data_IF_713658508363
#
_entry.id   IF_713658508363
#
_cell.length_a   1.000
_cell.length_b   1.000
_cell.length_c   1.000
_cell.angle_alpha   90.00
_cell.angle_beta   90.00
_cell.angle_gamma   90.00
#
_symmetry.space_group_name_H-M   'P 1'
#
loop_
_entity.id
_entity.type
_entity.pdbx_description
1 polymer ?
#
# COMPACT_ATOMS: atom_id res chain seq x y z
N UNK A 1 1.24 4.68 18.48
CA UNK A 1 1.92 4.06 17.74
C UNK A 1 1.71 3.16 16.83
N UNK A 2 1.87 2.81 15.36
CA UNK A 2 1.68 1.48 14.69
C UNK A 2 3.12 0.57 15.13
N UNK A 3 3.01 -0.33 15.32
CA UNK A 3 4.21 -1.34 15.22
C UNK A 3 3.55 -2.46 13.95
N UNK A 4 4.61 -3.09 13.30
CA UNK A 4 4.31 -4.05 12.60
C UNK A 4 5.75 -4.44 11.93
N UNK A 5 5.57 -5.90 11.34
CA UNK A 5 6.86 -6.63 10.81
C UNK A 5 7.72 -6.00 9.53
N UNK A 6 8.60 -6.12 9.65
CA UNK A 6 9.60 -5.76 7.74
C UNK A 6 8.98 -6.79 6.50
N UNK A 7 8.33 -7.97 7.07
CA UNK A 7 8.23 -9.21 6.04
C UNK A 7 7.37 -10.14 6.38
N UNK A 8 5.83 -8.93 6.83
CA UNK A 8 4.57 -10.12 7.01
C UNK A 8 3.79 -8.64 6.06
N UNK A 9 2.57 -9.54 5.33
CA UNK A 9 1.59 -8.79 4.45
C UNK A 9 -0.12 -9.28 5.37
N UNK A 10 -0.88 -8.18 4.37
CA UNK A 10 -2.31 -8.52 5.21
C UNK A 10 -2.52 -8.14 6.76
N UNK A 11 -1.53 -7.00 7.09
CA UNK A 11 -2.11 -6.79 7.98
C UNK A 11 -1.24 -7.33 9.01
N UNK A 12 -1.08 -8.64 8.77
CA UNK A 12 -0.60 -9.81 10.51
C UNK A 12 0.54 -8.99 11.01
N UNK A 13 0.32 -9.05 12.00
CA UNK A 13 1.36 -8.69 13.31
C UNK A 13 1.46 -7.25 13.54
N UNK A 14 0.56 -6.04 12.96
CA UNK A 14 0.32 -5.11 13.37
C UNK A 14 -0.51 -4.64 14.42
N UNK A 15 0.33 -4.20 15.14
CA UNK A 15 -0.29 -3.47 16.27
C UNK A 15 -0.51 -1.81 16.59
N UNK A 16 -1.54 -1.29 17.09
CA UNK A 16 -1.74 -0.39 17.67
C UNK A 16 -1.50 -0.20 19.14
N UNK A 17 -0.16 0.78 19.28
CA UNK A 17 0.23 0.74 20.69
C UNK A 17 -0.30 2.11 21.14
N UNK A 18 -1.18 2.53 21.81
CA UNK A 18 -1.52 3.92 22.81
C UNK A 18 -0.49 4.01 23.44
N UNK A 19 -0.40 5.13 24.17
CA UNK A 19 0.65 6.11 25.05
C UNK A 19 -0.20 5.54 26.42
N UNK A 20 0.78 5.07 27.25
CA UNK A 20 0.28 4.13 28.57
C UNK A 20 -0.57 3.03 28.81
N UNK A 21 -0.17 1.76 27.26
CA UNK A 21 -0.89 0.87 27.00
C UNK A 21 -0.10 -0.27 28.25
N UNK A 22 -0.64 -0.54 28.80
CA UNK A 22 0.36 -1.63 29.64
C UNK A 22 0.55 -2.97 29.07
N UNK A 23 0.57 -3.07 27.81
CA UNK A 23 1.15 -4.27 26.88
C UNK A 23 1.97 -3.74 26.12
N UNK A 24 2.38 -2.38 25.95
CA UNK A 24 3.52 -2.04 25.48
C UNK A 24 4.89 -3.00 25.24
N UNK A 25 5.14 -3.49 26.51
CA UNK A 25 6.72 -4.59 26.70
C UNK A 25 6.58 -5.79 25.93
N UNK A 26 5.20 -6.05 26.18
CA UNK A 26 5.27 -7.24 25.70
C UNK A 26 4.52 -7.33 24.06
N UNK A 27 4.22 -6.32 23.41
CA UNK A 27 3.71 -6.24 21.85
C UNK A 27 5.12 -5.93 21.43
N UNK A 28 5.87 -5.34 21.97
CA UNK A 28 7.49 -4.67 21.46
C UNK A 28 8.62 -5.82 21.54
N UNK A 29 8.37 -6.99 22.61
CA UNK A 29 9.06 -8.37 22.63
C UNK A 29 8.69 -8.95 21.63
N UNK A 30 7.84 -9.58 21.71
CA UNK A 30 6.91 -9.90 20.79
C UNK A 30 7.07 -9.49 19.11
N UNK A 31 6.77 -8.32 18.61
CA UNK A 31 6.51 -7.87 17.44
C UNK A 31 8.55 -7.89 16.47
N UNK A 32 9.57 -7.91 18.29
CA UNK A 32 11.08 -7.82 17.38
C UNK A 32 11.99 -8.89 17.74
N UNK A 33 11.00 -9.74 18.53
CA UNK A 33 11.48 -11.32 18.84
C UNK A 33 12.44 -11.28 19.44
N UNK A 34 11.84 -10.89 20.91
CA UNK A 34 12.99 -10.42 22.16
C UNK A 34 14.54 -9.30 21.24
N UNK A 35 14.53 -8.79 20.65
CA UNK A 35 15.49 -7.75 20.23
C UNK A 35 16.03 -8.21 18.95
N UNK A 36 15.48 -10.09 18.28
CA UNK A 36 15.92 -10.40 17.38
C UNK A 36 15.85 -9.57 15.94
N UNK A 37 14.94 -8.97 15.37
CA UNK A 37 14.23 -9.19 14.60
C UNK A 37 13.61 -7.29 14.39
N UNK A 38 14.25 -6.40 13.17
CA UNK A 38 13.94 -5.35 13.05
C UNK A 38 12.51 -5.33 12.44
N UNK A 39 12.02 -4.31 13.34
CA UNK A 39 10.50 -3.85 13.29
C UNK A 39 10.10 -2.46 12.87
N UNK A 40 8.84 -1.74 12.13
CA UNK A 40 8.72 -1.06 12.07
C UNK A 40 8.15 0.04 13.01
N UNK A 41 8.02 1.09 13.31
CA UNK A 41 7.36 1.80 14.23
C UNK A 41 7.16 3.24 13.30
N UNK A 42 5.82 3.47 13.23
CA UNK A 42 5.42 4.40 12.63
C UNK A 42 4.03 5.26 13.78
N UNK A 43 3.47 6.89 13.22
CA UNK A 43 3.03 7.28 13.76
C UNK A 43 1.63 7.18 13.10
N UNK A 44 0.96 6.63 14.37
CA UNK A 44 -1.27 6.17 13.84
C UNK A 44 -1.52 7.56 13.29
N UNK A 45 -2.00 7.10 12.17
CA UNK A 45 -2.97 7.83 11.91
C UNK A 45 -4.17 7.76 11.36
N UNK A 46 -4.78 8.84 12.27
CA UNK A 46 -6.44 8.23 12.96
C UNK A 46 -7.46 8.44 11.43
N UNK A 47 -7.06 8.70 10.74
CA UNK A 47 -7.06 9.25 9.16
C UNK A 47 -7.40 7.43 8.82
N UNK A 48 -6.85 6.50 9.00
CA UNK A 48 -7.52 5.31 8.64
C UNK A 48 -8.52 4.86 8.70
N UNK A 49 -9.31 5.75 9.61
CA UNK A 49 -11.03 5.22 9.68
C UNK A 49 -11.40 5.50 8.94
N UNK A 50 -10.98 6.42 7.55
CA UNK A 50 -12.06 7.08 6.69
C UNK A 50 -11.43 6.22 5.34
N UNK A 51 -10.47 5.70 5.59
CA UNK A 51 -9.80 4.70 4.47
C UNK A 51 -8.42 4.93 4.04
N UNK A 52 -7.60 3.91 3.86
CA UNK A 52 -6.66 3.67 3.28
C UNK A 52 -7.07 3.49 1.73
N UNK A 53 -6.42 4.15 1.28
CA UNK A 53 -5.91 4.43 -0.15
C UNK A 53 -4.98 3.82 -1.21
N UNK A 54 -5.60 2.40 -1.83
CA UNK A 54 -4.32 2.00 -2.28
C UNK A 54 -4.60 2.28 -3.74
N UNK A 55 -3.26 2.60 -4.55
CA UNK A 55 -2.91 3.47 -5.42
C UNK A 55 -1.84 2.49 -6.27
N UNK A 56 -2.27 2.18 -7.71
CA UNK A 56 -1.81 0.89 -8.22
C UNK A 56 -1.01 1.65 -8.98
N UNK A 57 0.21 1.37 -9.45
CA UNK A 57 0.91 2.09 -10.72
C UNK A 57 1.88 0.87 -11.20
N UNK A 58 1.87 1.17 -12.62
CA UNK A 58 2.47 0.39 -13.83
C UNK A 58 3.20 1.31 -14.03
N UNK A 59 4.61 0.48 -14.66
CA UNK A 59 5.80 1.73 -14.91
C UNK A 59 6.10 3.12 -14.58
N UNK A 60 5.75 3.29 -12.96
CA UNK A 60 5.42 4.52 -12.18
C UNK A 60 4.53 5.57 -12.99
N UNK A 61 3.62 4.93 -13.47
CA UNK A 61 2.49 5.57 -13.62
C UNK A 61 1.33 5.17 -13.05
N UNK A 62 0.39 6.09 -12.33
CA UNK A 62 -0.88 5.58 -12.10
C UNK A 62 -1.97 4.83 -13.12
N UNK A 63 -2.55 3.83 -12.83
CA UNK A 63 -3.22 2.73 -13.51
C UNK A 63 -4.61 2.75 -12.66
N UNK A 64 -5.00 2.83 -11.28
CA UNK A 64 -6.28 2.80 -10.89
C UNK A 64 -5.79 3.46 -9.09
N UNK A 65 -7.28 3.50 -9.00
CA UNK A 65 -6.79 3.55 -7.01
C UNK A 65 -8.17 2.94 -6.46
N UNK A 66 -7.96 2.16 -4.90
CA UNK A 66 -9.00 1.68 -4.19
C UNK A 66 -9.05 2.35 -2.60
N UNK A 67 -10.21 3.08 -2.38
CA UNK A 67 -10.08 3.32 -1.03
C UNK A 67 -11.02 1.88 -0.09
N UNK A 68 -9.70 1.34 0.59
CA UNK A 68 -10.32 0.47 1.71
C UNK A 68 -11.01 1.03 2.70
N UNK A 69 -12.10 0.81 3.03
CA UNK A 69 -12.12 1.23 4.39
C UNK A 69 -12.12 0.32 5.23
N UNK A 70 -11.64 0.37 6.55
CA UNK A 70 -11.74 -0.81 7.64
C UNK A 70 -12.81 -0.97 8.46
N UNK A 71 -13.19 -2.20 9.08
CA UNK A 71 -14.53 -2.58 9.60
C UNK A 71 -14.39 -1.77 10.91
N UNK A 72 -15.97 -1.20 11.44
CA UNK A 72 -15.61 -0.58 12.54
C UNK A 72 -14.66 -0.75 13.74
N UNK A 73 -14.58 -2.30 13.97
CA UNK A 73 -14.14 -3.06 15.31
C UNK A 73 -12.47 -3.20 15.03
N UNK A 74 -12.32 -3.02 13.81
CA UNK A 74 -10.72 -3.11 12.72
C UNK A 74 -9.94 -2.09 12.61
N UNK A 75 -8.85 -1.95 13.21
CA UNK A 75 -8.22 -0.52 12.66
C UNK A 75 -7.32 -0.33 11.81
N UNK A 76 -7.53 -2.29 10.83
CA UNK A 76 -6.22 -2.00 9.50
C UNK A 76 -7.27 -2.15 8.48
N UNK A 77 -6.71 -1.47 7.68
CA UNK A 77 -7.34 -0.84 6.05
C UNK A 77 -7.04 -2.36 4.93
N UNK A 78 -6.49 -3.58 5.65
CA UNK A 78 -6.52 -4.71 4.61
C UNK A 78 -7.82 -5.57 4.08
N UNK A 79 -7.78 -5.42 2.90
CA UNK A 79 -9.16 -6.24 2.34
C UNK A 79 -9.19 -7.67 3.27
N UNK A 80 -8.19 -8.34 3.44
CA UNK A 80 -8.06 -9.46 3.96
C UNK A 80 -8.59 -9.72 5.46
N UNK A 81 -8.46 -8.79 5.90
CA UNK A 81 -9.27 -8.65 7.35
C UNK A 81 -10.30 -7.62 7.69
N UNK A 82 -11.43 -7.46 6.56
CA UNK A 82 -12.43 -7.40 6.28
C UNK A 82 -12.87 -6.35 5.40
N UNK A 83 -11.96 -5.18 5.28
CA UNK A 83 -11.72 -3.70 4.83
C UNK A 83 -12.75 -3.71 3.73
N UNK A 84 -14.16 -2.56 3.51
CA UNK A 84 -14.93 -2.71 2.04
C UNK A 84 -13.80 -1.99 1.36
N UNK A 85 -13.63 -2.23 -0.16
CA UNK A 85 -13.10 -1.72 -1.27
C UNK A 85 -14.40 -0.53 -1.59
N UNK A 86 -14.20 0.77 -1.92
CA UNK A 86 -14.84 1.73 -2.46
C UNK A 86 -14.23 2.28 -3.54
N UNK A 87 -15.19 2.99 -4.40
CA UNK A 87 -13.87 3.70 -5.61
C UNK A 87 -13.54 4.83 -5.07
N UNK A 88 -12.53 5.56 -5.35
CA UNK A 88 -12.08 7.11 -5.49
C UNK A 88 -11.02 7.31 -6.38
N UNK A 89 -10.68 8.75 -6.16
CA UNK A 89 -10.32 9.14 -7.17
C UNK A 89 -8.60 9.93 -6.73
N UNK A 90 -7.71 10.12 -7.07
CA UNK A 90 -6.73 10.59 -7.01
C UNK A 90 -6.90 12.23 -6.45
N UNK A 91 -6.16 12.40 -5.13
CA UNK A 91 -6.32 13.80 -4.79
C UNK A 91 -4.66 14.52 -5.40
N UNK A 92 -4.63 15.80 -4.97
CA UNK A 92 -3.56 16.10 -5.65
C UNK A 92 -2.57 16.17 -4.65
N UNK A 93 -2.74 15.75 -3.29
CA UNK A 93 -1.68 15.22 -2.64
C UNK A 93 -0.95 13.71 -3.09
N UNK A 94 -2.06 12.92 -3.47
CA UNK A 94 -2.01 11.44 -4.23
C UNK A 94 -0.22 11.65 -5.57
N UNK A 95 -1.15 13.02 -6.27
CA UNK A 95 -0.72 12.79 -7.67
C UNK A 95 0.84 13.98 -7.01
N UNK A 96 0.99 14.13 -6.09
CA UNK A 96 2.36 14.93 -5.59
C UNK A 96 3.35 13.50 -5.57
N UNK A 97 2.45 12.62 -4.68
CA UNK A 97 2.95 11.42 -4.01
C UNK A 97 3.63 10.62 -5.61
N UNK A 98 2.68 10.22 -6.23
CA UNK A 98 3.29 9.34 -7.56
C UNK A 98 4.16 10.55 -8.40
N UNK A 99 4.18 11.85 -8.60
CA UNK A 99 5.34 12.24 -9.49
C UNK A 99 6.38 12.18 -8.67
N UNK A 100 6.71 12.14 -7.35
CA UNK A 100 7.74 11.45 -6.41
C UNK A 100 8.61 10.81 -6.92
N UNK A 101 7.97 9.36 -6.90
CA UNK A 101 7.84 8.23 -6.33
C UNK A 101 7.90 7.37 -8.20
N UNK A 102 7.08 7.67 -8.54
CA UNK A 102 7.19 7.30 -10.21
C UNK A 102 8.55 6.80 -10.75
N UNK A 103 9.08 8.20 -10.83
CA UNK A 103 9.99 7.65 -11.71
C UNK A 103 11.60 6.87 -11.08
N UNK A 104 11.60 7.04 -9.84
CA UNK A 104 12.24 6.59 -9.07
C UNK A 104 11.80 4.89 -8.75
N UNK A 105 10.40 4.92 -9.03
CA UNK A 105 10.45 3.48 -9.24
C UNK A 105 10.87 2.92 -10.60
N UNK A 106 10.24 3.56 -11.23
CA UNK A 106 10.81 2.94 -12.70
C UNK A 106 12.14 2.80 -13.07
N UNK A 107 12.50 3.68 -12.82
CA UNK A 107 14.73 3.54 -12.77
C UNK A 107 15.00 2.63 -11.77
N UNK A 108 14.41 2.32 -10.72
CA UNK A 108 14.36 0.93 -9.68
C UNK A 108 14.22 -0.59 -10.30
N UNK A 109 13.48 -0.58 -11.33
CA UNK A 109 13.22 -1.43 -12.19
C UNK A 109 11.66 -1.90 -11.24
N UNK A 110 10.89 -1.44 -10.77
CA UNK A 110 9.49 -1.57 -10.30
C UNK A 110 8.54 -1.64 -11.54
N UNK A 111 7.98 -2.06 -11.95
CA UNK A 111 6.71 -2.10 -12.79
C UNK A 111 5.70 -2.13 -12.34
N UNK A 112 5.52 -3.02 -11.30
CA UNK A 112 3.98 -2.77 -11.02
C UNK A 112 4.02 -3.13 -9.30
N UNK A 113 3.36 -1.90 -8.89
CA UNK A 113 3.65 -1.05 -7.49
C UNK A 113 2.22 -0.93 -7.09
N UNK A 114 2.24 -1.28 -6.02
CA UNK A 114 1.06 -0.27 -4.86
C UNK A 114 1.47 0.45 -4.22
N UNK A 115 0.53 1.49 -3.86
CA UNK A 115 1.37 2.67 -2.62
C UNK A 115 0.11 2.63 -1.77
N UNK A 116 0.22 2.44 -0.44
CA UNK A 116 -0.57 2.56 0.42
C UNK A 116 -0.29 4.33 1.19
N UNK A 117 -1.90 5.00 1.19
CA UNK A 117 -2.04 6.51 1.63
C UNK A 117 -2.83 6.90 2.55
N UNK A 118 -3.12 7.60 3.33
CA UNK A 118 -3.87 7.41 4.45
C UNK A 118 -3.74 8.58 5.11
N UNK A 119 -4.90 9.76 4.59
CA UNK A 119 -4.70 11.21 5.21
C UNK A 119 -3.81 11.77 4.21
N UNK A 120 -3.35 11.59 3.29
CA UNK A 120 -2.48 12.17 2.47
C UNK A 120 -0.92 11.89 2.98
N UNK A 121 -0.96 11.18 3.45
CA UNK A 121 0.58 10.33 4.02
C UNK A 121 0.43 8.52 3.75
N UNK A 122 1.65 8.74 2.68
CA UNK A 122 2.39 7.49 2.22
C UNK A 122 2.99 6.62 3.19
N UNK A 123 2.23 5.53 3.32
CA UNK A 123 2.20 4.30 4.51
C UNK A 123 2.98 3.56 4.12
N UNK A 124 3.08 2.44 2.90
CA UNK A 124 3.81 1.79 2.71
C UNK A 124 3.53 1.66 0.98
N UNK A 125 4.82 1.14 0.80
CA UNK A 125 5.52 0.44 -1.16
C UNK A 125 5.64 -0.60 -1.31
N UNK A 126 4.48 -1.22 -1.99
CA UNK A 126 4.53 -2.55 -2.42
C UNK A 126 4.98 -2.85 -3.95
N UNK A 127 6.43 -3.75 -3.51
CA UNK A 127 6.58 -3.65 -4.89
C UNK A 127 6.60 -5.59 -5.48
N UNK A 128 6.53 -6.24 -4.62
CA UNK A 128 6.46 -7.63 -5.26
C UNK A 128 5.37 -7.98 -5.66
N UNK A 129 4.04 -8.01 -5.16
CA UNK A 129 2.72 -8.38 -6.01
C UNK A 129 1.24 -8.08 -4.81
N UNK A 130 1.52 -6.17 -5.64
CA UNK A 130 0.21 -5.36 -5.00
C UNK A 130 -0.81 -6.28 -5.24
N UNK A 131 -2.00 -6.15 -4.60
CA UNK A 131 -3.29 -7.01 -4.95
C UNK A 131 -3.94 -5.26 -5.12
N UNK A 132 -5.82 -5.30 -5.56
CA UNK A 132 -6.33 -4.65 -5.91
C UNK A 132 -6.70 -4.50 -7.24
N UNK A 133 -6.69 -4.88 -8.45
CA UNK A 133 -6.75 -5.18 -9.75
C UNK A 133 -8.07 -5.23 -9.82
N UNK A 134 -8.75 -7.01 -9.29
CA UNK A 134 -9.90 -7.45 -8.86
C UNK A 134 -11.33 -6.65 -8.42
N UNK A 135 -10.75 -5.82 -7.44
CA UNK A 135 -11.67 -4.50 -6.56
C UNK A 135 -11.90 -3.67 -7.66
N UNK A 136 -10.89 -2.93 -8.02
CA UNK A 136 -11.14 -1.46 -9.17
C UNK A 136 -11.40 -2.31 -9.86
N UNK A 137 -11.48 -3.54 -10.71
CA UNK A 137 -12.40 -4.37 -12.24
C UNK A 137 -13.78 -4.23 -11.72
N UNK A 138 -14.02 -4.33 -10.09
CA UNK A 138 -15.50 -5.05 -9.65
C UNK A 138 -16.55 -2.83 -9.60
N UNK A 139 -15.36 -2.40 -9.05
CA UNK A 139 -15.59 -0.92 -8.35
C UNK A 139 -16.17 -0.13 -9.99
N UNK A 140 -15.47 -0.20 -11.22
CA UNK A 140 -14.93 0.81 -12.26
C UNK A 140 -15.61 -0.13 -13.49
N UNK A 141 -16.24 -1.16 -13.54
CA UNK A 141 -16.55 -2.07 -14.44
C UNK A 141 -15.38 -2.07 -15.67
N UNK A 142 -14.11 -2.20 -15.56
CA UNK A 142 -12.87 -2.47 -16.17
C UNK A 142 -11.99 -3.17 -16.10
N UNK A 143 -11.44 -3.72 -16.53
CA UNK A 143 -10.32 -4.75 -17.05
C UNK A 143 -8.70 -4.37 -16.40
N UNK A 144 -8.36 -3.75 -15.36
CA UNK A 144 -6.94 -3.57 -15.46
C UNK A 144 -5.82 -4.34 -15.94
N UNK A 145 -6.30 -5.58 -15.39
CA UNK A 145 -4.94 -6.44 -15.47
C UNK A 145 -4.73 -6.90 -16.93
N UNK A 146 -5.46 -6.30 -18.11
CA UNK A 146 -5.30 -5.94 -19.71
C UNK A 146 -3.98 -5.02 -19.67
N UNK A 147 -4.88 -4.15 -19.28
CA UNK A 147 -3.78 -2.54 -19.42
C UNK A 147 -2.01 -2.94 -18.95
N UNK A 148 -2.47 -3.44 -17.72
CA UNK A 148 -0.94 -4.00 -16.99
C UNK A 148 -0.57 -4.91 -18.12
N UNK A 149 -1.18 -5.96 -18.58
CA UNK A 149 -0.47 -6.77 -19.43
C UNK A 149 0.12 -6.04 -21.49
N UNK A 150 -0.48 -5.52 -21.34
CA UNK A 150 -0.55 -4.48 -22.43
C UNK A 150 0.75 -3.48 -22.64
N UNK A 151 0.85 -2.77 -21.21
CA UNK A 151 1.69 -1.77 -20.97
C UNK A 151 3.16 -2.41 -20.68
N UNK A 152 3.44 -3.78 -20.37
CA UNK A 152 4.45 -4.70 -20.12
C UNK A 152 4.89 -5.05 -21.69
N UNK A 153 3.94 -5.50 -22.33
CA UNK A 153 4.34 -5.74 -23.81
C UNK A 153 5.14 -4.81 -24.54
N UNK A 154 4.37 -3.70 -24.59
CA UNK A 154 4.91 -2.18 -25.29
C UNK A 154 6.15 -2.23 -24.75
N UNK A 155 6.37 -2.25 -23.06
CA UNK A 155 8.02 -2.08 -22.39
C UNK A 155 8.91 -2.84 -23.20
N UNK A 156 8.54 -4.17 -23.63
CA UNK A 156 8.94 -5.02 -24.14
C UNK A 156 9.73 -5.27 -25.21
N UNK A 157 9.05 -4.53 -26.38
CA UNK A 157 9.26 -4.21 -27.48
C UNK A 157 10.28 -3.03 -28.15
N UNK A 158 9.94 -2.18 -26.90
CA UNK A 158 10.60 -0.72 -26.75
C UNK A 158 12.06 -1.12 -26.92
N UNK A 159 13.11 -1.02 -27.51
CA UNK A 159 14.60 -1.48 -27.31
C UNK A 159 14.98 -0.79 -26.18
N UNK A 160 15.92 -1.62 -25.25
CA UNK A 160 16.74 -1.09 -24.10
C UNK A 160 17.27 0.32 -24.65
N UNK A 161 17.31 1.49 -23.73
CA UNK A 161 18.00 2.74 -23.46
C UNK A 161 19.34 1.75 -23.88
N UNK A 162 20.13 2.64 -25.01
CA UNK A 162 21.76 2.33 -24.88
C UNK A 162 21.91 2.83 -23.64
N UNK A 163 23.01 1.99 -23.03
CA UNK A 163 23.50 2.37 -22.32
C UNK A 163 24.86 3.57 -22.22
#
# INVERSE_FOLDING_TARGET
>A
MVVKPLDASGGFGVFHVRQGDPNTGSILEQATNLGRRWTVAQRYLPEVRQGDKRILLVDGEPLCAVLRVPAPDDARGNLHVGAKPMATKLEERDSEIVRVLGPRLRAAGHFFVGLDVIGGWLTEINVTSPTGILEANTLYGDTYEVKVVERLEQKTRSPAPSA
#
